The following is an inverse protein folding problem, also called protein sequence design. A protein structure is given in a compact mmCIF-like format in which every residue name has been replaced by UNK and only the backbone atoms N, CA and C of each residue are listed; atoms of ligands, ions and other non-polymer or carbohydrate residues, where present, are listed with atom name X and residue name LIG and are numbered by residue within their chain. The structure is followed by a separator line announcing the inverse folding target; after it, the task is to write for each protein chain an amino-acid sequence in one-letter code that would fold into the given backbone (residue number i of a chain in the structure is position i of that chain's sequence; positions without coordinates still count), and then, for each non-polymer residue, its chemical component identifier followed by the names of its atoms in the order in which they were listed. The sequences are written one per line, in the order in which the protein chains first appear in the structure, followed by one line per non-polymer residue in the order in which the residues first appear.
data_IF_647844750356
#
_entry.id   IF_647844750356
#
_cell.length_a   1.000
_cell.length_b   1.000
_cell.length_c   1.000
_cell.angle_alpha   90.00
_cell.angle_beta   90.00
_cell.angle_gamma   90.00
#
_symmetry.space_group_name_H-M   'P 1'
#
loop_
_entity.id
_entity.type
_entity.pdbx_description
1 polymer ?
#
# COMPACT_ATOMS: atom_id res chain seq x y z
N UNK A 1 25.92 -29.05 45.65
CA UNK A 1 24.47 -28.26 45.40
C UNK A 1 24.78 -27.24 44.31
N UNK A 2 24.17 -28.30 42.81
CA UNK A 2 24.43 -27.12 41.67
C UNK A 2 22.84 -26.90 41.43
N UNK A 3 22.46 -25.39 41.19
CA UNK A 3 21.12 -24.56 41.34
C UNK A 3 21.54 -24.43 39.94
N UNK A 4 20.54 -25.41 39.19
CA UNK A 4 20.21 -25.31 37.86
C UNK A 4 19.00 -24.50 37.95
N UNK A 5 19.42 -23.01 37.60
CA UNK A 5 18.62 -22.45 37.09
C UNK A 5 17.61 -22.50 35.94
N UNK A 6 16.35 -23.34 35.98
CA UNK A 6 15.23 -23.10 35.39
C UNK A 6 15.04 -22.00 34.16
N UNK A 7 15.74 -21.85 33.04
CA UNK A 7 15.10 -21.04 32.57
C UNK A 7 13.37 -21.48 31.92
N UNK A 8 12.73 -21.12 33.06
CA UNK A 8 11.48 -20.79 32.28
C UNK A 8 11.58 -20.51 31.04
N UNK A 9 10.92 -21.31 30.31
CA UNK A 9 10.85 -20.82 28.98
C UNK A 9 9.29 -20.12 28.78
N UNK A 10 9.68 -18.65 29.33
CA UNK A 10 8.82 -17.43 28.78
C UNK A 10 8.64 -17.23 26.78
N UNK A 11 7.19 -17.65 26.69
CA UNK A 11 6.53 -16.99 25.60
C UNK A 11 7.37 -17.30 24.14
N UNK A 12 7.73 -18.06 23.67
CA UNK A 12 7.68 -18.51 22.47
C UNK A 12 6.41 -18.26 21.17
N UNK A 13 5.20 -17.97 22.11
CA UNK A 13 3.90 -18.20 21.68
C UNK A 13 3.39 -16.72 20.92
N UNK A 14 4.23 -15.68 22.00
CA UNK A 14 3.76 -14.38 21.26
C UNK A 14 4.46 -13.40 19.87
N UNK A 15 5.61 -14.21 19.91
CA UNK A 15 6.44 -13.64 18.57
C UNK A 15 5.83 -13.83 17.24
N UNK A 16 4.63 -14.22 16.83
CA UNK A 16 3.89 -14.69 16.01
C UNK A 16 3.58 -13.68 15.31
N UNK A 17 2.39 -12.46 15.66
CA UNK A 17 1.74 -12.02 15.46
C UNK A 17 2.13 -10.11 16.26
N UNK A 18 3.40 -10.25 16.46
CA UNK A 18 4.05 -8.46 16.71
C UNK A 18 4.98 -8.65 15.58
N UNK A 19 4.57 -6.78 14.90
CA UNK A 19 6.12 -6.48 14.29
C UNK A 19 6.85 -5.35 15.11
N UNK A 20 8.08 -5.55 14.66
CA UNK A 20 8.55 -4.05 14.63
C UNK A 20 8.87 -3.29 13.37
N UNK A 21 8.21 -2.22 13.68
CA UNK A 21 8.06 -0.94 12.17
C UNK A 21 8.53 -0.03 12.28
N UNK A 22 8.63 0.68 11.25
CA UNK A 22 9.66 2.22 11.44
C UNK A 22 8.60 3.00 11.74
N UNK A 23 8.79 4.07 12.59
CA UNK A 23 7.99 4.65 13.10
C UNK A 23 7.60 6.01 12.00
N UNK A 24 6.58 6.20 11.31
CA UNK A 24 6.34 7.57 9.86
C UNK A 24 6.42 8.65 10.03
N UNK A 25 6.43 8.84 11.22
CA UNK A 25 6.46 10.26 11.89
C UNK A 25 8.20 10.66 12.31
N UNK A 26 9.01 9.61 12.33
CA UNK A 26 10.39 9.90 13.07
C UNK A 26 11.34 10.69 12.17
N UNK A 27 12.15 11.10 12.23
CA UNK A 27 13.06 11.90 11.85
C UNK A 27 14.13 10.61 10.41
N UNK A 28 13.83 10.59 8.73
CA UNK A 28 14.30 9.74 8.07
C UNK A 28 16.15 9.62 8.19
N UNK A 29 16.57 10.82 8.57
CA UNK A 29 18.13 10.86 8.86
C UNK A 29 18.65 9.58 10.16
N UNK A 30 17.54 9.44 11.11
CA UNK A 30 17.72 8.83 12.34
C UNK A 30 17.89 7.47 11.83
N UNK A 31 16.67 7.06 11.20
CA UNK A 31 16.29 5.32 10.88
C UNK A 31 17.20 5.18 9.95
N UNK A 32 17.77 6.29 9.12
CA UNK A 32 18.83 6.05 7.77
C UNK A 32 20.15 5.43 8.63
N UNK A 33 20.47 6.32 9.76
CA UNK A 33 21.79 5.97 10.38
C UNK A 33 21.42 4.36 11.33
N UNK A 34 20.02 4.31 11.83
CA UNK A 34 19.85 3.06 12.77
C UNK A 34 20.01 1.93 11.41
N UNK A 35 19.56 1.77 10.16
CA UNK A 35 19.85 0.98 9.13
C UNK A 35 20.93 0.78 8.88
N UNK A 36 22.39 1.92 9.22
CA UNK A 36 23.44 1.56 8.78
C UNK A 36 24.33 0.62 10.08
N UNK A 37 23.97 0.69 11.14
CA UNK A 37 24.47 0.26 12.58
C UNK A 37 23.96 -1.09 12.13
N UNK A 38 22.86 -1.08 11.76
CA UNK A 38 22.20 -3.05 12.01
C UNK A 38 22.63 -3.81 10.91
N UNK A 39 22.97 -3.28 9.52
CA UNK A 39 23.59 -3.23 8.58
C UNK A 39 25.32 -3.79 8.51
N UNK A 40 25.48 -3.20 9.93
CA UNK A 40 27.14 -3.68 10.51
C UNK A 40 27.06 -5.10 11.11
N UNK A 41 26.11 -5.72 11.50
CA UNK A 41 26.06 -6.56 12.65
C UNK A 41 24.82 -7.38 12.16
N UNK A 42 23.73 -7.48 11.16
CA UNK A 42 23.17 -8.18 10.25
C UNK A 42 23.36 -8.21 8.75
N UNK A 43 22.56 -9.19 7.98
CA UNK A 43 22.40 -9.27 6.41
C UNK A 43 21.51 -8.23 5.97
N UNK A 44 21.85 -7.03 5.07
CA UNK A 44 21.07 -6.09 4.59
C UNK A 44 21.00 -6.04 2.84
N UNK A 45 21.51 -7.10 2.41
CA UNK A 45 21.55 -7.92 0.87
C UNK A 45 20.00 -7.82 0.84
N UNK A 46 18.93 -8.24 1.20
CA UNK A 46 17.31 -7.85 0.71
C UNK A 46 17.04 -6.65 0.47
N UNK A 47 17.55 -5.45 1.09
CA UNK A 47 17.31 -4.36 0.96
C UNK A 47 17.91 -3.46 0.16
N UNK A 48 19.12 -4.31 -0.40
CA UNK A 48 20.39 -3.61 -1.52
C UNK A 48 19.65 -3.46 -2.62
N UNK A 49 20.07 -2.68 -4.09
CA UNK A 49 20.01 -2.83 -4.91
C UNK A 49 19.66 -4.43 -5.47
N UNK A 50 18.71 -4.87 -6.39
CA UNK A 50 18.21 -5.94 -6.44
C UNK A 50 18.09 -7.12 -5.56
N UNK A 51 17.71 -6.53 -4.39
CA UNK A 51 17.73 -7.38 -3.42
C UNK A 51 15.62 -7.73 -3.50
N UNK A 52 15.44 -9.08 -2.94
CA UNK A 52 13.52 -9.19 -2.58
C UNK A 52 12.81 -8.25 -2.13
N UNK A 53 13.55 -7.26 -0.80
CA UNK A 53 12.86 -6.65 -0.28
C UNK A 53 13.64 -4.75 -0.29
N UNK A 54 14.21 -5.13 -1.58
CA UNK A 54 14.51 -3.53 -2.05
C UNK A 54 13.83 -2.35 -2.58
N UNK A 55 12.21 -3.34 -3.09
CA UNK A 55 11.32 -2.41 -3.26
C UNK A 55 9.92 -2.45 -2.56
N UNK A 56 9.49 -0.96 -1.91
CA UNK A 56 10.05 0.16 -2.34
C UNK A 56 11.14 0.68 -1.94
N UNK A 57 11.81 1.46 -2.94
CA UNK A 57 13.32 1.82 -2.05
C UNK A 57 13.44 3.26 -1.80
N UNK A 58 12.53 3.25 -0.17
CA UNK A 58 12.45 3.80 0.87
C UNK A 58 13.21 3.69 2.24
N UNK A 59 14.01 4.70 2.93
CA UNK A 59 14.48 4.85 3.80
C UNK A 59 12.99 3.92 4.99
N UNK A 60 11.87 4.72 4.96
CA UNK A 60 10.96 3.89 5.81
C UNK A 60 10.80 2.24 5.94
N UNK A 61 11.04 1.86 4.41
CA UNK A 61 10.64 0.23 4.29
C UNK A 61 11.81 -0.33 4.97
N UNK A 62 12.85 0.19 4.14
CA UNK A 62 14.16 -0.53 4.95
C UNK A 62 14.35 -0.99 6.37
N UNK A 63 13.77 0.52 6.75
CA UNK A 63 13.76 0.85 7.97
C UNK A 63 12.80 -0.03 8.76
N UNK A 64 11.91 -0.79 8.49
CA UNK A 64 10.69 -1.63 8.95
C UNK A 64 11.02 -3.18 8.29
N UNK A 65 11.74 -3.47 7.67
CA UNK A 65 12.90 -4.87 7.13
C UNK A 65 13.55 -4.49 7.93
N UNK A 66 14.30 -3.93 8.39
CA UNK A 66 15.56 -4.45 9.36
C UNK A 66 15.36 -4.25 10.74
N UNK A 67 14.24 -3.17 11.18
CA UNK A 67 13.99 -3.16 12.47
C UNK A 67 13.28 -4.49 12.61
N UNK A 68 12.31 -5.29 11.81
CA UNK A 68 11.48 -5.93 12.07
C UNK A 68 12.31 -7.83 12.45
N UNK A 69 13.57 -7.57 11.45
CA UNK A 69 14.53 -8.55 11.47
C UNK A 69 15.02 -8.76 12.28
N UNK A 70 15.93 -7.39 12.74
CA UNK A 70 16.46 -7.53 14.17
C UNK A 70 15.11 -7.70 15.62
N UNK A 71 14.55 -7.24 15.32
CA UNK A 71 13.26 -7.73 16.37
C UNK A 71 13.51 -9.21 16.29
N UNK A 72 13.08 -9.77 15.80
CA UNK A 72 12.79 -11.19 15.32
C UNK A 72 13.85 -12.34 15.99
N UNK A 73 15.31 -11.58 15.32
CA UNK A 73 16.35 -12.23 15.61
C UNK A 73 16.86 -12.31 17.41
N UNK A 74 15.90 -11.32 18.04
CA UNK A 74 16.23 -11.23 19.05
C UNK A 74 15.30 -11.81 20.12
N UNK A 75 14.29 -12.40 19.49
CA UNK A 75 13.34 -13.03 20.36
C UNK A 75 11.85 -12.31 20.62
N UNK A 76 11.98 -11.50 19.87
CA UNK A 76 11.07 -9.98 19.79
C UNK A 76 10.75 -9.55 21.33
N UNK A 77 11.98 -9.24 21.67
CA UNK A 77 11.59 -8.70 23.30
C UNK A 77 11.18 -7.02 23.24
N UNK A 78 10.13 -6.29 23.76
CA UNK A 78 9.26 -5.21 23.37
C UNK A 78 10.78 -4.41 22.89
N UNK A 79 11.24 -4.23 24.25
CA UNK A 79 12.41 -3.08 24.68
C UNK A 79 13.44 -2.76 23.42
N UNK A 80 13.65 -4.04 22.34
CA UNK A 80 14.43 -3.81 21.36
C UNK A 80 13.69 -3.03 20.30
N UNK A 81 12.46 -2.87 20.00
CA UNK A 81 11.89 -2.21 19.15
C UNK A 81 11.64 -0.74 19.47
N UNK A 82 12.47 -0.01 19.61
CA UNK A 82 12.46 1.25 20.24
C UNK A 82 13.61 2.27 19.36
N UNK A 83 14.75 1.79 19.34
CA UNK A 83 15.58 2.89 18.11
C UNK A 83 15.28 4.40 18.37
N UNK A 84 15.61 4.69 19.55
CA UNK A 84 15.34 6.16 19.93
C UNK A 84 14.06 6.94 19.93
N UNK A 85 13.13 5.85 19.42
CA UNK A 85 12.08 6.47 18.93
C UNK A 85 11.34 5.90 17.55
N UNK A 86 12.07 5.22 16.75
CA UNK A 86 12.43 5.30 15.07
C UNK A 86 11.97 3.73 15.03
N UNK A 87 11.43 3.22 15.67
CA UNK A 87 10.30 2.26 15.63
C UNK A 87 9.70 2.10 16.17
N UNK A 88 8.29 1.41 16.36
CA UNK A 88 6.98 1.10 17.32
C UNK A 88 7.12 -0.57 16.39
N UNK A 89 6.17 -0.86 17.77
CA UNK A 89 5.29 -2.43 17.70
C UNK A 89 3.93 -2.28 17.35
N UNK A 90 4.13 -3.35 17.00
CA UNK A 90 2.35 -2.76 16.29
C UNK A 90 1.88 -5.10 16.18
N UNK A 91 0.66 -4.99 17.23
CA UNK A 91 0.10 -6.44 16.85
C UNK A 91 -0.75 -6.69 15.81
N UNK A 92 -0.95 -5.84 14.66
CA UNK A 92 -1.90 -5.84 13.32
C UNK A 92 -0.53 -6.16 12.32
N UNK A 93 -0.58 -7.12 11.20
CA UNK A 93 -0.20 -7.38 10.24
C UNK A 93 0.05 -5.86 9.41
N UNK A 94 1.61 -5.35 9.48
CA UNK A 94 2.17 -3.84 8.55
C UNK A 94 1.58 -4.15 7.35
N UNK A 95 2.06 -5.36 7.03
CA UNK A 95 1.36 -5.74 5.43
C UNK A 95 -0.01 -5.36 5.33
N UNK A 96 -0.77 -4.84 6.17
CA UNK A 96 -1.88 -4.68 6.60
C UNK A 96 -2.09 -3.21 6.93
N UNK A 97 -0.55 -2.68 6.89
CA UNK A 97 -1.13 -0.98 7.23
C UNK A 97 -0.21 -0.33 6.25
N UNK A 98 -1.00 -0.45 4.78
CA UNK A 98 -0.07 0.98 3.96
C UNK A 98 -0.43 2.23 4.62
N UNK A 99 1.25 3.04 4.85
CA UNK A 99 1.08 3.80 5.16
C UNK A 99 0.17 5.31 4.52
N UNK A 100 -0.66 5.93 4.91
CA UNK A 100 -1.44 7.21 4.41
C UNK A 100 -0.60 7.91 3.55
N UNK A 101 0.94 8.06 3.64
CA UNK A 101 1.84 8.56 2.92
C UNK A 101 2.07 8.08 1.54
N UNK A 102 1.73 6.88 1.10
CA UNK A 102 2.32 5.92 0.05
C UNK A 102 0.98 5.42 -0.72
N UNK A 103 -0.03 6.02 -0.33
CA UNK A 103 -1.18 5.45 -1.24
C UNK A 103 -1.23 6.48 -2.54
N UNK A 104 -0.20 7.00 -2.98
CA UNK A 104 -0.13 7.42 -4.45
C UNK A 104 0.33 5.79 -5.67
N UNK A 105 1.36 5.48 -4.74
CA UNK A 105 2.18 3.95 -5.60
C UNK A 105 1.17 3.02 -4.87
N UNK A 106 0.05 2.38 -4.26
CA UNK A 106 -0.60 0.99 -4.33
C UNK A 106 -2.08 1.33 -5.02
N UNK A 107 -2.61 0.12 -5.76
CA UNK A 107 -3.29 0.37 -6.49
C UNK A 107 -4.53 -1.31 -5.69
N UNK A 108 -5.49 -1.12 -6.00
CA UNK A 108 -6.38 -1.85 -5.40
C UNK A 108 -7.21 -2.20 -6.55
N UNK A 109 -6.95 -3.26 -7.38
CA UNK A 109 -7.05 -4.20 -8.70
C UNK A 109 -7.89 -5.33 -8.31
N UNK A 110 -8.56 -5.76 -9.14
CA UNK A 110 -9.63 -6.46 -9.15
C UNK A 110 -8.76 -7.52 -9.65
N UNK A 111 -9.08 -8.84 -8.82
CA UNK A 111 -8.13 -10.45 -9.18
C UNK A 111 -8.76 -11.02 -10.61
N UNK A 112 -7.94 -11.22 -11.38
CA UNK A 112 -8.53 -11.75 -12.64
C UNK A 112 -8.42 -13.09 -12.55
N UNK A 113 -8.30 -13.78 -11.47
CA UNK A 113 -8.40 -14.91 -11.50
C UNK A 113 -9.69 -15.45 -10.41
N UNK A 114 -10.53 -14.15 -10.30
CA UNK A 114 -11.76 -14.35 -9.08
C UNK A 114 -13.21 -14.87 -10.01
N UNK A 115 -14.22 -14.65 -9.26
CA UNK A 115 -15.43 -15.23 -10.43
C UNK A 115 -16.21 -13.83 -10.79
N UNK A 116 -16.61 -13.25 -11.99
CA UNK A 116 -16.68 -12.40 -12.63
C UNK A 116 -18.18 -11.90 -11.79
N UNK A 117 -19.07 -12.96 -11.73
CA UNK A 117 -20.28 -12.82 -10.98
C UNK A 117 -20.10 -12.68 -9.24
N UNK A 118 -19.19 -12.97 -8.84
CA UNK A 118 -18.89 -12.33 -7.45
C UNK A 118 -18.48 -10.76 -7.46
N UNK A 119 -17.28 -10.57 -8.36
CA UNK A 119 -16.73 -9.24 -9.08
C UNK A 119 -18.16 -8.17 -8.96
N UNK A 120 -18.72 -8.52 -9.93
CA UNK A 120 -20.23 -7.94 -10.23
C UNK A 120 -21.41 -7.15 -9.56
N UNK A 121 -21.52 -8.05 -8.55
CA UNK A 121 -21.95 -8.39 -6.57
C UNK A 121 -21.22 -7.20 -6.07
N UNK A 122 -19.41 -7.13 -6.23
CA UNK A 122 -19.12 -6.29 -5.04
C UNK A 122 -19.67 -4.89 -5.80
N UNK A 123 -19.59 -4.59 -7.61
CA UNK A 123 -19.44 -3.55 -8.18
C UNK A 123 -21.20 -2.80 -7.69
N UNK A 124 -22.39 -4.23 -7.48
CA UNK A 124 -23.31 -3.44 -7.63
C UNK A 124 -23.42 -2.89 -6.12
N UNK A 125 -23.05 -3.65 -5.16
CA UNK A 125 -22.91 -2.95 -3.33
C UNK A 125 -22.16 -1.70 -3.67
N UNK A 126 -21.65 -1.79 -3.97
CA UNK A 126 -20.45 -0.21 -4.04
C UNK A 126 -21.21 0.92 -4.46
N UNK A 127 -21.62 0.14 -5.90
CA UNK A 127 -22.21 1.80 -6.42
C UNK A 127 -23.87 1.97 -5.92
N UNK A 128 -23.99 1.57 -4.56
CA UNK A 128 -25.10 1.93 -4.24
C UNK A 128 -24.42 3.16 -2.64
N UNK A 129 -23.47 3.29 -3.07
CA UNK A 129 -22.76 3.99 -1.67
C UNK A 129 -21.66 4.75 -2.39
N UNK A 130 -20.67 4.83 -3.38
CA UNK A 130 -20.50 5.58 -4.13
C UNK A 130 -20.68 5.85 -5.61
N UNK A 131 -20.46 6.74 -6.44
CA UNK A 131 -20.40 7.24 -7.74
C UNK A 131 -19.81 6.58 -8.62
N UNK A 132 -20.64 5.68 -9.34
CA UNK A 132 -20.44 4.87 -10.24
C UNK A 132 -21.01 5.23 -11.48
N UNK A 133 -20.95 6.45 -12.25
CA UNK A 133 -21.15 6.96 -13.50
C UNK A 133 -19.96 7.15 -14.63
N UNK A 134 -18.81 7.05 -13.64
CA UNK A 134 -17.64 6.86 -14.71
C UNK A 134 -17.39 5.51 -15.88
N UNK A 135 -18.30 4.26 -15.02
CA UNK A 135 -17.73 3.10 -15.62
C UNK A 135 -19.73 2.50 -16.12
N UNK A 136 -20.39 3.04 -16.30
CA UNK A 136 -21.70 3.52 -16.85
C UNK A 136 -21.54 3.60 -18.49
N UNK A 137 -22.61 3.24 -18.93
CA UNK A 137 -22.46 3.52 -20.47
C UNK A 137 -22.62 5.17 -20.90
N UNK A 138 -21.71 5.63 -21.66
CA UNK A 138 -21.30 6.84 -21.87
C UNK A 138 -20.36 7.73 -20.81
N UNK A 139 -19.90 6.91 -20.00
CA UNK A 139 -19.02 7.05 -18.95
C UNK A 139 -17.36 6.90 -19.39
N UNK A 140 -16.43 7.80 -18.83
CA UNK A 140 -15.41 8.11 -19.02
C UNK A 140 -14.73 6.82 -19.01
N UNK A 141 -14.84 5.84 -18.20
CA UNK A 141 -14.38 4.28 -17.56
C UNK A 141 -15.23 3.57 -18.04
N UNK A 142 -15.90 3.44 -19.17
CA UNK A 142 -16.52 2.21 -19.87
C UNK A 142 -16.05 1.53 -20.36
N UNK A 143 -15.06 2.06 -21.20
CA UNK A 143 -14.38 1.15 -22.03
C UNK A 143 -12.62 1.00 -21.33
N UNK A 144 -12.42 -0.55 -21.44
CA UNK A 144 -13.11 -1.19 -21.78
C UNK A 144 -14.32 -1.92 -21.04
N UNK A 145 -15.30 -2.49 -21.83
CA UNK A 145 -16.61 -2.92 -21.39
C UNK A 145 -16.57 -4.00 -20.52
N UNK A 146 -15.89 -4.94 -19.76
CA UNK A 146 -15.79 -5.60 -18.88
C UNK A 146 -15.93 -5.43 -17.46
N UNK A 147 -16.88 -6.48 -16.51
CA UNK A 147 -16.33 -6.53 -15.16
C UNK A 147 -15.17 -6.30 -14.49
N UNK A 148 -14.21 -6.68 -15.11
CA UNK A 148 -13.06 -7.14 -14.62
C UNK A 148 -12.19 -5.42 -14.38
N UNK A 149 -12.36 -4.58 -15.19
CA UNK A 149 -12.21 -3.16 -15.92
C UNK A 149 -12.79 -2.31 -14.59
N UNK A 150 -14.07 -2.04 -14.70
CA UNK A 150 -14.84 -2.03 -14.02
C UNK A 150 -15.21 -2.18 -12.23
N UNK A 151 -14.49 -3.41 -12.12
CA UNK A 151 -14.26 -3.76 -10.33
C UNK A 151 -13.39 -3.03 -10.45
N UNK A 152 -11.98 -3.65 -10.86
CA UNK A 152 -10.92 -2.50 -10.77
C UNK A 152 -10.76 -1.32 -10.36
N UNK A 153 -11.78 -0.29 -11.32
CA UNK A 153 -11.77 1.18 -11.04
C UNK A 153 -12.92 1.35 -9.81
N UNK A 154 -14.30 0.32 -9.55
CA UNK A 154 -14.60 1.01 -8.07
C UNK A 154 -14.14 0.66 -7.39
N UNK A 155 -12.99 -0.81 -7.16
CA UNK A 155 -12.50 -1.18 -6.05
C UNK A 155 -11.23 -0.38 -5.40
N UNK A 156 -10.32 0.32 -6.91
CA UNK A 156 -9.23 1.05 -6.90
C UNK A 156 -10.30 2.32 -5.71
N UNK A 157 -11.39 3.37 -6.27
CA UNK A 157 -11.74 4.61 -6.01
C UNK A 157 -11.90 3.93 -4.92
N UNK A 158 -12.96 3.01 -4.10
CA UNK A 158 -12.97 2.80 -2.89
C UNK A 158 -12.40 2.66 -1.82
N UNK A 159 -10.86 2.14 -1.86
CA UNK A 159 -9.77 1.73 -1.46
C UNK A 159 -8.65 3.11 -1.41
N UNK A 160 -8.56 3.92 -2.22
CA UNK A 160 -8.40 5.79 -2.20
C UNK A 160 -9.25 6.59 -1.06
N UNK A 161 -10.48 6.27 -1.50
CA UNK A 161 -11.55 7.25 -0.52
C UNK A 161 -11.44 6.75 0.79
N UNK A 162 -10.96 5.19 1.20
CA UNK A 162 -10.71 5.11 2.50
C UNK A 162 -9.29 5.15 2.99
N UNK A 163 -8.70 6.12 2.77
CA UNK A 163 -7.11 6.32 2.77
C UNK A 163 -6.21 5.09 2.54
N UNK A 164 -6.65 4.34 1.51
CA UNK A 164 -5.63 3.38 1.27
C UNK A 164 -5.29 2.43 2.52
N UNK A 165 -6.37 1.98 3.07
CA UNK A 165 -6.36 0.57 4.34
C UNK A 165 -6.39 -0.66 3.31
N UNK A 166 -5.31 -1.33 3.77
CA UNK A 166 -5.49 -2.82 3.23
C UNK A 166 -6.73 -3.70 3.78
N UNK A 167 -7.29 -3.31 4.76
CA UNK A 167 -8.31 -4.01 4.91
C UNK A 167 -9.90 -4.23 3.72
N UNK A 168 -9.69 -3.01 2.80
CA UNK A 168 -10.71 -2.28 2.27
C UNK A 168 -10.61 -2.44 1.24
N UNK A 169 -9.13 -3.69 0.41
CA UNK A 169 -8.93 -4.28 -0.80
C UNK A 169 -8.75 -5.86 -0.85
N UNK A 170 -9.54 -6.29 -0.19
CA UNK A 170 -10.26 -7.64 0.06
C UNK A 170 -11.27 -8.28 -0.95
N UNK A 171 -12.20 -7.72 -0.38
CA UNK A 171 -13.53 -8.08 -1.47
C UNK A 171 -13.98 -9.44 -1.52
N UNK A 172 -13.74 -10.29 -0.09
CA UNK A 172 -13.78 -11.89 -0.28
C UNK A 172 -12.71 -12.46 -1.49
N UNK A 173 -11.94 -11.98 -1.67
CA UNK A 173 -10.60 -12.33 -2.38
C UNK A 173 -10.65 -11.79 -3.79
N UNK A 174 -11.75 -11.05 -4.47
CA UNK A 174 -11.95 -10.23 -5.69
C UNK A 174 -11.09 -9.46 -5.73
N UNK A 175 -10.27 -8.68 -5.20
CA UNK A 175 -9.65 -7.89 -5.62
C UNK A 175 -8.24 -7.81 -5.00
N UNK A 176 -6.98 -7.59 -5.25
CA UNK A 176 -5.83 -7.23 -4.58
C UNK A 176 -4.95 -6.26 -4.58
N UNK A 177 -4.49 -5.87 -3.42
CA UNK A 177 -3.24 -4.76 -3.75
C UNK A 177 -2.12 -4.64 -4.32
N UNK A 178 -1.50 -4.24 -5.26
CA UNK A 178 -0.68 -4.02 -5.94
C UNK A 178 0.17 -2.86 -5.46
N UNK A 179 1.81 -3.13 -5.59
CA UNK A 179 2.57 -1.87 -6.51
C UNK A 179 2.69 -1.61 -7.24
N UNK A 180 2.67 -2.66 -8.13
CA UNK A 180 3.15 -2.37 -9.32
C UNK A 180 1.91 -1.36 -10.35
N UNK A 181 1.84 -0.67 -10.69
CA UNK A 181 1.26 -0.14 -11.52
C UNK A 181 0.22 -0.87 -12.68
N UNK A 182 -0.76 -0.92 -12.81
CA UNK A 182 -1.34 -1.85 -13.80
C UNK A 182 -0.93 -1.51 -15.11
N UNK A 183 -0.95 -0.57 -15.29
CA UNK A 183 -0.61 0.34 -16.70
C UNK A 183 0.55 -0.29 -17.73
N UNK A 184 1.16 -1.37 -17.14
CA UNK A 184 2.49 -1.52 -18.18
C UNK A 184 1.86 -1.78 -19.38
N UNK A 185 0.79 -2.71 -19.56
CA UNK A 185 0.45 -3.13 -20.88
C UNK A 185 -0.97 -3.09 -21.63
N UNK A 186 -1.37 -1.63 -21.27
CA UNK A 186 -2.26 -0.53 -21.62
C UNK A 186 -2.50 0.43 -22.12
N UNK A 187 -3.31 1.03 -22.55
CA UNK A 187 -2.92 2.41 -23.20
C UNK A 187 -3.61 2.93 -22.14
N UNK A 188 -2.50 4.60 -21.42
CA UNK A 188 -2.91 5.30 -20.03
C UNK A 188 -3.84 5.71 -20.91
N UNK A 189 -5.25 5.18 -20.10
CA UNK A 189 -6.43 5.66 -20.00
C UNK A 189 -7.20 6.13 -18.52
N UNK A 190 -7.57 7.21 -17.97
CA UNK A 190 -7.38 7.81 -16.42
C UNK A 190 -8.39 6.98 -15.31
N UNK A 191 -8.66 5.92 -16.06
CA UNK A 191 -9.69 5.03 -15.01
C UNK A 191 -9.43 4.42 -13.73
N UNK A 192 -8.42 3.39 -14.08
CA UNK A 192 -7.90 2.79 -13.30
C UNK A 192 -7.06 2.92 -12.11
N UNK A 193 -6.52 4.65 -11.94
CA UNK A 193 -5.58 5.28 -11.18
C UNK A 193 -7.19 5.54 -10.05
N UNK A 194 -7.95 5.37 -10.49
CA UNK A 194 -8.71 6.37 -9.70
C UNK A 194 -9.43 7.65 -9.59
N UNK A 195 -8.58 8.51 -10.43
CA UNK A 195 -8.91 9.88 -11.01
C UNK A 195 -9.85 9.84 -11.99
N UNK A 196 -10.89 10.15 -11.61
CA UNK A 196 -11.89 11.20 -12.94
C UNK A 196 -11.25 12.16 -13.53
N UNK A 197 -10.98 12.12 -14.30
CA UNK A 197 -10.77 13.20 -15.79
C UNK A 197 -11.16 14.31 -15.06
N UNK A 198 -10.69 15.27 -13.72
CA UNK A 198 -11.29 16.45 -14.11
C UNK A 198 -10.84 17.46 -15.23
N UNK A 199 -12.07 17.42 -16.21
CA UNK A 199 -12.59 18.33 -17.15
C UNK A 199 -12.02 19.85 -16.89
N UNK A 200 -10.68 19.96 -17.21
CA UNK A 200 -10.71 21.52 -17.79
C UNK A 200 -10.46 21.04 -19.58
N UNK A 201 -11.52 21.47 -20.01
CA UNK A 201 -11.50 22.07 -21.53
C UNK A 201 -11.82 22.85 -21.03
N UNK A 202 -11.56 24.77 -21.39
CA UNK A 202 -11.18 25.82 -22.10
C UNK A 202 -10.56 25.80 -22.99
N UNK A 203 -10.79 24.94 -24.01
CA UNK A 203 -10.82 25.69 -25.54
C UNK A 203 -11.84 26.68 -25.58
N UNK A 204 -11.35 28.00 -25.58
CA UNK A 204 -11.84 29.20 -26.03
C UNK A 204 -11.23 30.08 -27.37
N UNK A 205 -11.40 29.56 -28.33
CA UNK A 205 -11.80 30.28 -29.39
C UNK A 205 -12.37 31.48 -29.56
N UNK A 206 -12.22 32.56 -29.33
CA UNK A 206 -13.30 33.76 -29.80
C UNK A 206 -12.49 35.07 -30.88
N UNK A 207 -13.02 34.88 -31.69
CA UNK A 207 -12.48 35.95 -33.05
C UNK A 207 -12.18 37.30 -33.02
N UNK A 208 -11.21 37.41 -34.09
CA UNK A 208 -11.02 39.20 -34.37
C UNK A 208 -11.94 40.15 -33.80
N UNK A 209 -11.33 41.02 -33.45
CA UNK A 209 -12.20 42.61 -34.06
C UNK A 209 -11.14 43.50 -33.23
N UNK A 210 -10.55 44.52 -34.59
CA UNK A 210 -10.03 45.58 -34.57
C UNK A 210 -10.79 46.86 -33.98
N UNK A 211 -10.09 47.82 -32.80
CA UNK A 211 -10.00 49.05 -32.65
C UNK A 211 -8.66 49.91 -32.81
N UNK A 212 -8.50 50.64 -33.30
CA UNK A 212 -7.95 51.92 -33.50
C UNK A 212 -7.13 52.30 -32.09
N UNK A 213 -5.93 52.73 -32.09
CA UNK A 213 -5.17 54.21 -32.00
C UNK A 213 -3.80 54.08 -32.54
#
# INVERSE_FOLDING_TARGET
METKIKMSNVAADDCANVWCVANPKANRDAQQKDIDVLCNVMDCSPIKSGGACFEPNTILDHASFVFNTYFKDRACYPARCNFGGDATITKTNPLSNVAADDCANVWCVANPKANRDAQQKDIDVLCNVMDCSPIKSGGACFEPNTVLDHASFVFNTYFKDRACNPSTCNFGGDATITKTNPLSNVAADDCHTGHAASSRDETMSHGEHHTNV
#
